data_IF_449780499981
#
_entry.id   IF_449780499981
#
_cell.length_a   1.000
_cell.length_b   1.000
_cell.length_c   1.000
_cell.angle_alpha   90.00
_cell.angle_beta   90.00
_cell.angle_gamma   90.00
#
_symmetry.space_group_name_H-M   'P 1'
#
loop_
_entity.id
_entity.type
_entity.pdbx_description
1 polymer ?
#
# COMPACT_ATOMS: atom_id res chain seq x y z
N UNK A 1 4.75 0.78 29.35
CA UNK A 1 4.69 1.54 28.48
C UNK A 1 4.07 0.17 27.78
N UNK A 2 4.14 -0.93 28.66
CA UNK A 2 2.88 -2.69 27.65
C UNK A 2 2.25 -2.10 27.94
N UNK A 3 1.38 -1.20 28.91
CA UNK A 3 -0.13 -1.64 29.10
C UNK A 3 -0.69 -0.50 28.31
N UNK A 4 -0.17 0.05 27.92
CA UNK A 4 -0.24 1.56 26.71
C UNK A 4 -0.29 0.91 25.10
N UNK A 5 0.70 -0.08 25.22
CA UNK A 5 0.81 -0.99 23.58
C UNK A 5 -0.17 -1.31 23.38
N UNK A 6 -0.52 -2.40 24.80
CA UNK A 6 -1.70 -3.48 24.45
C UNK A 6 -2.93 -2.85 24.25
N UNK A 7 -3.15 -1.76 24.97
CA UNK A 7 -4.41 -0.89 25.20
C UNK A 7 -5.07 -0.46 23.63
N UNK A 8 -3.70 -0.10 23.21
CA UNK A 8 -3.59 0.85 22.03
C UNK A 8 -4.03 -0.24 20.35
N UNK A 9 -3.03 -2.01 20.58
CA UNK A 9 -3.54 -2.45 19.70
C UNK A 9 -4.60 -3.40 19.63
N UNK A 10 -5.33 -3.05 20.96
CA UNK A 10 -6.99 -3.43 21.10
C UNK A 10 -8.09 -2.59 20.61
N UNK A 11 -7.52 -0.99 20.07
CA UNK A 11 -8.11 0.05 19.25
C UNK A 11 -8.67 0.92 20.63
N UNK A 12 -7.98 0.69 21.67
CA UNK A 12 -8.33 1.17 23.02
C UNK A 12 -7.81 2.60 23.47
N UNK A 13 -7.70 3.47 24.03
CA UNK A 13 -6.85 4.59 24.66
C UNK A 13 -7.00 4.27 26.28
N UNK A 14 -5.67 5.03 27.04
CA UNK A 14 -5.74 4.78 28.43
C UNK A 14 -5.18 6.24 28.97
N UNK A 15 -5.76 6.72 29.91
CA UNK A 15 -5.63 7.87 30.65
C UNK A 15 -5.07 8.15 32.02
N UNK A 16 -4.12 8.29 32.19
CA UNK A 16 -3.56 8.38 33.72
C UNK A 16 -3.84 9.92 34.55
N UNK A 17 -4.22 10.05 35.62
CA UNK A 17 -3.86 10.81 36.15
C UNK A 17 -3.90 10.22 38.06
N UNK A 18 -2.75 11.40 37.76
CA UNK A 18 -1.89 11.50 39.68
C UNK A 18 -2.44 12.52 40.48
N UNK A 19 -2.70 12.51 41.62
CA UNK A 19 -3.14 13.10 42.73
C UNK A 19 -2.31 13.34 43.96
N UNK A 20 -1.16 14.33 44.57
CA UNK A 20 -0.47 13.93 45.46
C UNK A 20 -0.65 13.70 47.05
N UNK A 21 -0.10 12.40 47.11
CA UNK A 21 -1.31 11.97 48.64
C UNK A 21 -2.48 11.39 48.71
N UNK A 22 -2.86 11.29 47.09
CA UNK A 22 -4.21 10.32 47.13
C UNK A 22 -3.91 8.98 45.81
N UNK A 23 -2.48 9.09 45.56
CA UNK A 23 -2.07 8.39 44.64
C UNK A 23 -2.51 8.30 43.33
N UNK A 24 -2.95 6.95 42.22
CA UNK A 24 -2.59 7.07 40.16
C UNK A 24 -4.20 6.41 40.51
N UNK A 25 -4.93 7.13 39.51
CA UNK A 25 -6.11 6.75 38.61
C UNK A 25 -5.40 6.56 37.11
N UNK A 26 -5.53 4.88 36.72
CA UNK A 26 -5.62 4.61 35.21
C UNK A 26 -7.19 4.45 35.04
N UNK A 27 -7.18 4.80 33.85
CA UNK A 27 -8.46 4.59 32.79
C UNK A 27 -8.32 4.24 31.76
N UNK A 28 -8.76 2.82 31.22
CA UNK A 28 -8.44 2.39 30.30
C UNK A 28 -10.29 2.50 29.52
N UNK A 29 -10.27 2.86 28.31
CA UNK A 29 -11.29 2.89 27.61
C UNK A 29 -10.91 1.27 26.35
N UNK A 30 -11.56 1.02 26.30
CA UNK A 30 -11.59 -0.24 25.37
C UNK A 30 -12.62 -0.29 24.69
N UNK A 31 -12.93 -0.39 22.83
CA UNK A 31 -14.31 -0.61 22.76
C UNK A 31 -14.49 -2.01 22.56
N UNK A 32 -15.98 -1.77 23.10
CA UNK A 32 -16.98 -3.11 24.05
C UNK A 32 -17.03 -4.04 22.53
N UNK A 33 -16.87 -3.32 21.23
CA UNK A 33 -17.79 -4.18 20.33
C UNK A 33 -15.99 -4.43 18.92
N UNK A 34 -15.93 -6.12 19.34
CA UNK A 34 -14.80 -6.78 18.48
C UNK A 34 -15.48 -6.10 17.14
N UNK A 35 -14.90 -5.61 16.24
CA UNK A 35 -15.36 -5.17 14.76
C UNK A 35 -16.01 -6.83 14.18
N UNK A 36 -16.67 -7.32 14.34
CA UNK A 36 -17.15 -8.03 13.70
C UNK A 36 -18.24 -7.94 12.20
N UNK A 37 -17.81 -8.65 10.95
CA UNK A 37 -18.41 -8.47 10.26
C UNK A 37 -18.54 -9.65 9.36
N UNK A 38 -19.96 -9.52 8.78
CA UNK A 38 -19.91 -10.35 7.63
C UNK A 38 -19.06 -10.05 6.19
N UNK A 39 -18.35 -11.34 6.15
CA UNK A 39 -17.82 -11.36 4.83
C UNK A 39 -18.08 -12.86 4.06
N UNK A 40 -17.76 -12.39 2.99
CA UNK A 40 -17.88 -13.91 1.72
C UNK A 40 -16.78 -14.08 1.27
N UNK A 41 -16.47 -15.45 1.61
CA UNK A 41 -14.94 -16.28 2.03
C UNK A 41 -15.11 -16.49 0.24
N UNK A 42 -13.89 -16.29 -0.52
CA UNK A 42 -13.35 -16.94 -1.94
C UNK A 42 -12.27 -16.82 -2.31
N UNK A 43 -12.32 -17.94 -2.91
CA UNK A 43 -10.89 -18.73 -3.46
C UNK A 43 -9.99 -17.88 -5.01
N UNK A 44 -9.00 -17.89 -4.61
CA UNK A 44 -8.12 -17.34 -5.88
C UNK A 44 -7.02 -17.73 -6.03
N UNK A 45 -6.09 -18.13 -6.90
CA UNK A 45 -4.78 -18.82 -7.47
C UNK A 45 -4.50 -19.59 -5.58
N UNK A 46 -5.60 -20.57 -5.42
CA UNK A 46 -5.51 -21.53 -3.93
C UNK A 46 -5.37 -20.70 -2.78
N UNK A 47 -5.90 -19.91 -2.57
CA UNK A 47 -5.48 -18.98 -0.94
C UNK A 47 -6.91 -18.37 -1.12
N UNK A 48 -7.41 -18.15 0.39
CA UNK A 48 -9.04 -17.85 0.82
C UNK A 48 -8.37 -16.34 1.04
N UNK A 49 -9.59 -15.52 0.72
CA UNK A 49 -9.93 -14.17 0.91
C UNK A 49 -11.20 -13.58 1.70
N UNK A 50 -11.34 -13.10 2.06
CA UNK A 50 -12.63 -12.11 2.79
C UNK A 50 -12.93 -11.15 1.85
N UNK A 51 -14.03 -10.89 1.57
CA UNK A 51 -14.85 -9.91 0.57
C UNK A 51 -15.98 -9.35 1.93
N UNK A 52 -15.92 -7.81 2.30
CA UNK A 52 -17.13 -7.75 3.09
C UNK A 52 -18.36 -7.90 2.63
N UNK A 53 -19.62 -8.62 3.32
CA UNK A 53 -20.45 -8.75 2.62
C UNK A 53 -21.09 -7.68 2.30
N UNK A 54 -20.98 -6.78 3.28
CA UNK A 54 -21.94 -5.39 2.65
C UNK A 54 -21.24 -4.96 1.30
N UNK A 55 -20.36 -5.08 0.55
CA UNK A 55 -20.07 -4.30 -0.89
C UNK A 55 -20.52 -5.59 -1.93
N UNK A 56 -21.05 -6.56 -1.77
CA UNK A 56 -21.69 -7.25 -2.24
C UNK A 56 -23.12 -7.24 -2.29
N UNK A 57 -23.24 -6.51 -3.95
CA UNK A 57 -24.63 -6.37 -4.19
C UNK A 57 -25.91 -8.19 -4.72
N UNK A 58 -24.67 -8.68 -5.61
CA UNK A 58 -25.23 -10.06 -6.57
C UNK A 58 -23.82 -10.56 -6.07
N UNK A 59 -24.34 -11.99 -6.24
CA UNK A 59 -23.31 -13.11 -6.89
C UNK A 59 -24.11 -13.80 -8.22
N UNK A 60 -22.93 -14.20 -9.11
CA UNK A 60 -23.53 -14.34 -10.41
C UNK A 60 -23.10 -15.58 -10.37
N UNK A 61 -23.42 -16.91 -10.93
CA UNK A 61 -23.03 -17.78 -11.41
C UNK A 61 -23.10 -18.24 -13.23
N UNK A 62 -22.37 -18.06 -13.70
CA UNK A 62 -22.25 -17.88 -15.17
C UNK A 62 -21.64 -19.26 -15.80
N UNK A 63 -22.15 -19.41 -16.90
CA UNK A 63 -22.00 -20.67 -18.30
C UNK A 63 -20.52 -19.72 -19.06
N UNK A 64 -20.19 -20.59 -19.59
CA UNK A 64 -18.83 -19.90 -20.66
C UNK A 64 -18.91 -18.85 -21.39
N UNK A 65 -20.10 -19.10 -22.10
CA UNK A 65 -20.41 -18.24 -23.10
C UNK A 65 -20.75 -17.02 -22.52
N UNK A 66 -21.92 -16.79 -21.63
CA UNK A 66 -21.72 -15.77 -20.45
C UNK A 66 -21.09 -15.07 -20.10
N UNK A 67 -19.83 -15.48 -19.35
CA UNK A 67 -19.08 -15.42 -18.68
C UNK A 67 -17.74 -14.52 -20.04
N UNK A 68 -17.83 -15.42 -21.00
CA UNK A 68 -16.84 -14.87 -22.79
C UNK A 68 -17.75 -13.21 -23.18
N UNK A 69 -18.64 -13.36 -23.05
CA UNK A 69 -19.24 -11.99 -23.20
C UNK A 69 -19.18 -10.85 -22.14
N UNK A 70 -18.78 -11.13 -21.24
CA UNK A 70 -18.22 -10.16 -19.68
C UNK A 70 -17.15 -9.74 -19.70
N UNK A 71 -15.80 -10.93 -20.67
CA UNK A 71 -14.70 -10.69 -20.43
C UNK A 71 -14.86 -9.71 -21.80
N UNK A 72 -15.20 -10.14 -22.84
CA UNK A 72 -15.00 -9.34 -24.16
C UNK A 72 -15.49 -7.51 -24.13
N UNK A 73 -16.88 -7.75 -23.28
CA UNK A 73 -17.50 -6.58 -23.11
C UNK A 73 -16.74 -5.98 -22.36
N UNK A 74 -16.27 -6.26 -21.58
CA UNK A 74 -15.47 -5.27 -20.80
C UNK A 74 -15.85 -5.17 -19.05
N UNK A 75 -17.78 -5.54 -19.27
CA UNK A 75 -18.15 -5.05 -17.82
C UNK A 75 -19.54 -6.44 -17.61
N UNK A 76 -19.73 -6.28 -16.93
CA UNK A 76 -21.65 -7.38 -16.07
C UNK A 76 -22.39 -6.25 -16.86
N UNK A 77 -23.53 -6.30 -16.88
CA UNK A 77 -24.69 -5.93 -16.65
C UNK A 77 -25.82 -5.91 -15.70
N UNK A 78 -26.05 -5.72 -14.91
CA UNK A 78 -27.93 -6.26 -13.68
C UNK A 78 -28.44 -4.88 -13.40
N UNK A 79 -29.68 -4.94 -13.44
CA UNK A 79 -30.49 -4.19 -13.14
C UNK A 79 -30.43 -2.79 -13.51
N UNK A 80 -29.76 -2.63 -15.10
CA UNK A 80 -29.25 -1.46 -15.76
C UNK A 80 -28.37 -0.30 -15.10
N UNK A 81 -27.57 -1.50 -14.07
CA UNK A 81 -26.00 -1.17 -13.97
C UNK A 81 -25.25 -1.64 -14.66
N UNK A 82 -24.50 -0.81 -15.07
CA UNK A 82 -23.03 -1.20 -15.32
C UNK A 82 -21.73 -1.86 -14.19
N UNK A 83 -21.27 -2.69 -14.49
CA UNK A 83 -20.02 -3.30 -13.44
C UNK A 83 -19.16 -3.90 -14.34
N UNK A 84 -18.09 -2.90 -13.98
CA UNK A 84 -16.90 -2.72 -14.81
C UNK A 84 -16.23 -4.23 -14.38
N UNK A 85 -15.56 -4.91 -15.21
CA UNK A 85 -15.42 -6.65 -14.77
C UNK A 85 -13.98 -6.30 -14.59
N UNK A 86 -13.55 -7.38 -13.71
CA UNK A 86 -12.19 -7.21 -13.44
C UNK A 86 -11.68 -8.77 -13.10
N UNK A 87 -10.79 -9.58 -12.69
CA UNK A 87 -10.33 -10.97 -12.59
C UNK A 87 -9.26 -10.39 -11.23
N UNK A 88 -9.65 -11.00 -10.16
CA UNK A 88 -9.30 -10.76 -9.06
C UNK A 88 -7.57 -11.04 -8.99
N UNK A 89 -7.30 -11.78 -8.75
CA UNK A 89 -5.99 -12.20 -9.17
C UNK A 89 -5.19 -11.27 -10.01
N UNK A 90 -5.25 -10.88 -11.56
CA UNK A 90 -4.70 -9.17 -11.79
C UNK A 90 -4.86 -8.44 -11.04
N UNK A 91 -5.88 -8.07 -9.78
CA UNK A 91 -5.97 -6.81 -9.32
C UNK A 91 -5.21 -7.04 -7.79
N UNK A 92 -4.74 -8.48 -7.69
CA UNK A 92 -3.79 -8.23 -6.55
C UNK A 92 -2.43 -8.25 -7.06
N UNK A 93 -2.14 -8.04 -8.72
CA UNK A 93 -0.90 -7.96 -8.69
C UNK A 93 -0.30 -9.63 -9.87
N UNK A 94 -1.26 -10.20 -9.91
CA UNK A 94 -0.64 -11.73 -11.01
C UNK A 94 -1.43 -11.19 -11.96
N UNK A 95 0.20 -10.75 -12.46
CA UNK A 95 -0.34 -10.36 -14.11
C UNK A 95 -0.14 -11.67 -14.96
N UNK A 96 -0.14 -12.58 -14.86
CA UNK A 96 0.60 -13.90 -15.53
C UNK A 96 -0.63 -15.10 -15.25
N UNK A 97 -1.72 -14.71 -14.15
CA UNK A 97 -2.22 -15.70 -13.50
C UNK A 97 -3.46 -15.48 -14.73
N UNK A 98 -4.35 -16.70 -15.30
CA UNK A 98 -5.39 -16.61 -16.24
C UNK A 98 -6.77 -17.80 -15.81
N UNK A 99 -7.82 -16.71 -15.96
CA UNK A 99 -8.74 -17.63 -15.70
C UNK A 99 -8.79 -19.26 -15.84
N UNK A 100 -9.00 -20.31 -14.93
CA UNK A 100 -9.29 -21.47 -15.26
C UNK A 100 -10.45 -21.49 -16.07
N UNK A 101 -10.15 -22.88 -17.33
CA UNK A 101 -11.62 -23.27 -17.90
C UNK A 101 -12.44 -24.07 -16.55
N UNK A 102 -13.91 -23.78 -16.61
CA UNK A 102 -14.66 -24.02 -15.37
C UNK A 102 -16.07 -24.37 -16.51
N UNK A 103 -16.96 -25.01 -15.53
CA UNK A 103 -18.42 -25.47 -16.50
C UNK A 103 -19.29 -24.23 -15.93
N UNK A 104 -18.62 -23.58 -14.77
CA UNK A 104 -19.71 -22.14 -14.34
C UNK A 104 -18.98 -21.09 -13.45
N UNK A 105 -18.53 -20.03 -13.95
CA UNK A 105 -18.06 -19.05 -12.68
C UNK A 105 -18.60 -18.34 -12.03
N UNK A 106 -17.92 -17.99 -11.15
CA UNK A 106 -18.29 -16.80 -10.42
C UNK A 106 -17.78 -15.62 -10.00
N UNK A 107 -19.05 -14.47 -10.82
CA UNK A 107 -18.95 -13.07 -10.85
C UNK A 107 -19.50 -12.42 -9.59
N UNK A 108 -18.79 -11.97 -8.69
CA UNK A 108 -18.93 -10.93 -7.76
C UNK A 108 -19.67 -9.79 -8.27
N UNK A 109 -20.83 -9.39 -8.17
CA UNK A 109 -21.08 -7.68 -8.04
C UNK A 109 -21.00 -7.30 -7.01
N UNK A 110 -20.11 -6.05 -7.11
CA UNK A 110 -19.48 -5.11 -6.00
C UNK A 110 -19.93 -3.99 -5.96
N UNK A 111 -20.23 -3.15 -5.01
CA UNK A 111 -20.61 -1.41 -4.66
C UNK A 111 -20.57 -0.53 -3.86
N UNK A 112 -19.67 0.21 -3.74
CA UNK A 112 -19.21 1.03 -2.44
C UNK A 112 -19.65 2.37 -3.13
N UNK A 113 -20.75 3.20 -2.26
CA UNK A 113 -21.37 4.24 -2.78
C UNK A 113 -21.92 3.88 -4.57
N UNK A 114 -21.21 5.15 -5.23
CA UNK A 114 -21.31 5.10 -6.80
C UNK A 114 -20.61 4.51 -7.26
N UNK A 115 -19.42 4.01 -6.92
CA UNK A 115 -18.61 2.59 -7.22
C UNK A 115 -19.10 1.68 -7.45
N UNK A 116 -18.70 0.95 -8.72
CA UNK A 116 -19.66 -0.63 -9.18
C UNK A 116 -18.20 -1.26 -9.89
N UNK A 117 -17.81 -2.83 -9.66
CA UNK A 117 -17.05 -3.20 -10.11
C UNK A 117 -17.56 -4.90 -10.31
N UNK A 118 -17.75 -5.34 -11.34
CA UNK A 118 -17.82 -6.88 -11.47
C UNK A 118 -16.10 -7.77 -11.10
N UNK A 119 -16.17 -8.96 -10.45
CA UNK A 119 -15.20 -9.26 -9.54
C UNK A 119 -14.93 -10.56 -10.16
N UNK A 120 -14.19 -11.03 -11.13
CA UNK A 120 -13.99 -12.72 -11.08
C UNK A 120 -13.47 -13.36 -10.00
N UNK A 121 -13.80 -14.67 -9.51
CA UNK A 121 -13.51 -15.22 -8.38
C UNK A 121 -13.36 -16.95 -8.71
N UNK A 122 -12.49 -17.61 -8.84
CA UNK A 122 -12.53 -19.30 -9.07
C UNK A 122 -13.57 -19.62 -8.09
N UNK A 123 -13.39 -19.66 -6.70
CA UNK A 123 -14.68 -20.34 -5.94
C UNK A 123 -15.16 -19.84 -4.73
N UNK A 124 -16.49 -19.57 -4.79
CA UNK A 124 -17.18 -18.92 -3.74
C UNK A 124 -16.85 -20.32 -2.48
N UNK A 125 -16.56 -20.14 -0.69
CA UNK A 125 -16.68 -20.91 -0.01
C UNK A 125 -17.96 -20.73 0.57
N UNK A 126 -18.84 -19.29 0.82
CA UNK A 126 -19.84 -19.02 1.66
C UNK A 126 -19.56 -17.47 2.34
N UNK A 127 -20.43 -17.32 2.76
CA UNK A 127 -20.60 -16.41 3.63
C UNK A 127 -20.30 -16.52 5.52
N UNK A 128 -19.51 -15.82 5.76
CA UNK A 128 -19.18 -16.54 7.31
C UNK A 128 -18.92 -15.05 8.16
N UNK A 129 -19.16 -15.28 9.17
CA UNK A 129 -18.94 -13.73 10.32
C UNK A 129 -17.11 -13.85 10.80
N UNK A 130 -16.40 -12.97 10.29
CA UNK A 130 -14.94 -12.76 10.89
C UNK A 130 -14.73 -11.51 11.62
N UNK A 131 -14.15 -11.74 12.80
CA UNK A 131 -13.51 -10.69 13.28
C UNK A 131 -12.32 -9.96 13.16
N UNK A 132 -12.81 -8.95 12.23
CA UNK A 132 -11.29 -8.10 11.48
C UNK A 132 -10.40 -7.73 12.64
N UNK A 133 -9.42 -8.28 12.21
CA UNK A 133 -7.83 -7.47 12.93
C UNK A 133 -6.95 -6.56 12.04
N UNK A 134 -6.44 -5.53 13.06
CA UNK A 134 -5.58 -4.44 12.12
C UNK A 134 -4.04 -5.38 11.82
N UNK A 135 -3.49 -5.11 10.67
CA UNK A 135 -2.83 -5.55 10.17
C UNK A 135 -1.40 -4.84 10.49
N UNK A 136 -1.28 -4.25 11.21
CA UNK A 136 -0.37 -3.37 11.71
C UNK A 136 -0.15 -2.00 10.58
N UNK A 137 0.91 -1.03 10.85
CA UNK A 137 1.14 0.06 10.21
C UNK A 137 1.42 -0.02 8.97
N UNK A 138 2.19 -1.05 9.02
CA UNK A 138 2.95 -1.58 7.38
C UNK A 138 2.14 -1.91 6.00
N UNK A 139 0.99 -2.84 6.62
CA UNK A 139 -0.26 -3.27 5.81
C UNK A 139 -1.27 -2.12 5.90
N UNK A 140 -1.69 -1.80 6.79
CA UNK A 140 -2.16 -0.80 6.95
C UNK A 140 -2.11 0.24 5.21
N UNK A 141 -1.03 0.53 4.67
CA UNK A 141 -1.36 1.77 3.61
C UNK A 141 -1.12 1.13 2.78
N UNK A 142 -1.57 -0.34 2.58
CA UNK A 142 -1.59 -1.08 0.80
C UNK A 142 -3.23 -1.06 0.57
N UNK A 143 -3.61 -0.33 -0.22
CA UNK A 143 -4.32 -0.25 -1.15
C UNK A 143 -5.33 -1.12 -1.28
N UNK A 144 -6.40 -1.22 -1.12
CA UNK A 144 -7.39 -2.72 -1.09
C UNK A 144 -7.28 -3.63 -0.07
N UNK A 145 -6.34 -3.54 0.93
CA UNK A 145 -6.34 -4.25 1.95
C UNK A 145 -7.25 -3.89 3.15
N UNK A 146 -7.81 -4.19 3.44
CA UNK A 146 -8.81 -3.41 4.68
C UNK A 146 -9.07 -4.00 6.68
N UNK A 147 -8.29 -5.22 6.04
CA UNK A 147 -7.81 -5.98 7.73
C UNK A 147 -7.44 -7.38 7.30
N UNK A 148 -7.02 -8.15 8.38
CA UNK A 148 -7.01 -9.93 8.39
C UNK A 148 -7.95 -10.72 9.31
N UNK A 149 -8.38 -11.42 9.15
CA UNK A 149 -8.82 -12.51 10.39
C UNK A 149 -8.02 -13.65 10.33
N UNK A 150 -8.57 -14.89 11.15
CA UNK A 150 -8.22 -15.74 11.75
C UNK A 150 -9.71 -16.57 11.21
N UNK A 151 -9.68 -17.60 10.81
CA UNK A 151 -10.71 -18.20 10.48
C UNK A 151 -10.89 -19.76 11.84
N UNK A 152 -11.91 -20.46 11.71
CA UNK A 152 -12.38 -21.47 12.79
C UNK A 152 -11.18 -22.54 12.66
N UNK A 153 -10.28 -22.89 11.43
CA UNK A 153 -9.20 -23.63 11.09
C UNK A 153 -7.59 -23.10 11.23
N UNK A 154 -7.55 -21.79 12.30
CA UNK A 154 -6.61 -20.92 12.15
C UNK A 154 -6.02 -20.38 10.95
N UNK A 155 -6.50 -20.57 10.09
CA UNK A 155 -6.07 -20.15 8.16
C UNK A 155 -6.05 -18.68 8.47
N UNK A 156 -5.30 -17.65 8.45
CA UNK A 156 -4.84 -16.43 8.46
C UNK A 156 -5.90 -15.76 6.78
N UNK A 157 -6.25 -15.00 6.84
CA UNK A 157 -7.14 -14.51 5.35
C UNK A 157 -7.38 -13.19 5.54
N UNK A 158 -6.71 -12.44 4.68
CA UNK A 158 -6.72 -11.07 4.28
C UNK A 158 -8.56 -10.35 3.79
N UNK A 159 -9.02 -9.37 4.77
CA UNK A 159 -10.29 -9.22 4.19
C UNK A 159 -9.62 -7.92 3.04
N UNK A 160 -9.99 -8.34 2.07
CA UNK A 160 -9.71 -6.84 0.57
C UNK A 160 -11.26 -5.85 0.18
N UNK A 161 -10.54 -5.29 -0.16
CA UNK A 161 -11.74 -3.96 -0.84
C UNK A 161 -11.43 -4.21 -2.28
N UNK A 162 -11.76 -4.65 -3.17
CA UNK A 162 -11.68 -5.27 -4.48
C UNK A 162 -11.59 -3.79 -5.43
N UNK A 163 -12.93 -3.20 -4.76
CA UNK A 163 -13.34 -1.55 -5.39
C UNK A 163 -12.56 -0.48 -5.43
N UNK A 164 -11.41 -0.79 -4.37
CA UNK A 164 -10.18 -0.41 -4.04
C UNK A 164 -9.04 -0.30 -5.05
N UNK A 165 -9.22 -1.66 -5.07
CA UNK A 165 -7.70 -2.63 -5.94
C UNK A 165 -8.06 -1.87 -7.48
N UNK A 166 -9.35 -1.91 -8.07
CA UNK A 166 -10.03 -1.72 -9.28
C UNK A 166 -9.49 -0.45 -9.64
N UNK A 167 -10.10 0.76 -8.39
CA UNK A 167 -9.38 2.21 -8.44
C UNK A 167 -8.30 2.55 -9.03
N UNK A 168 -6.98 2.00 -7.88
CA UNK A 168 -5.96 1.70 -8.18
C UNK A 168 -5.16 1.54 -9.89
N UNK A 169 -5.97 0.42 -10.16
CA UNK A 169 -5.56 -0.43 -11.59
C UNK A 169 -5.93 1.17 -12.95
N UNK A 170 -7.55 1.31 -12.43
CA UNK A 170 -7.60 2.47 -13.31
C UNK A 170 -6.91 3.55 -13.24
N UNK A 171 -6.70 4.22 -12.34
CA UNK A 171 -5.85 5.02 -12.46
C UNK A 171 -4.71 4.93 -12.94
N UNK A 172 -3.88 3.49 -12.64
CA UNK A 172 -2.05 3.49 -14.06
C UNK A 172 -2.70 3.65 -14.77
N UNK A 173 -3.85 2.71 -15.48
CA UNK A 173 -3.97 2.58 -16.55
C UNK A 173 -4.31 4.24 -17.39
N UNK A 174 -5.19 4.65 -16.93
CA UNK A 174 -5.87 6.36 -17.30
C UNK A 174 -4.29 7.38 -17.37
N UNK A 175 -3.40 6.85 -16.56
CA UNK A 175 -2.14 7.63 -17.02
C UNK A 175 -1.06 7.50 -17.96
N UNK A 176 -0.99 5.76 -18.11
CA UNK A 176 -0.91 5.28 -19.19
C UNK A 176 -1.14 5.72 -20.83
N UNK A 177 -2.59 5.53 -20.52
CA UNK A 177 -3.61 5.97 -21.85
C UNK A 177 -3.37 7.49 -21.91
N UNK A 178 -3.06 8.20 -20.85
CA UNK A 178 -3.20 9.73 -20.91
C UNK A 178 -1.81 10.37 -21.49
N UNK A 179 -1.02 9.57 -22.13
CA UNK A 179 0.62 9.38 -22.61
C UNK A 179 -0.04 9.71 -24.66
N UNK A 180 -0.11 11.00 -25.01
CA UNK A 180 -0.39 11.19 -26.81
C UNK A 180 0.78 9.94 -27.43
N UNK A 181 0.58 9.39 -28.30
CA UNK A 181 1.38 8.70 -29.55
C UNK A 181 2.27 9.87 -30.27
N UNK A 182 3.23 10.51 -29.85
CA UNK A 182 4.12 11.52 -30.21
C UNK A 182 5.11 10.59 -30.73
N UNK A 183 5.67 11.08 -31.76
CA UNK A 183 6.81 9.89 -32.22
C UNK A 183 8.41 10.71 -31.92
N UNK A 184 8.67 9.16 -31.47
CA UNK A 184 9.81 9.04 -30.76
C UNK A 184 11.02 10.12 -30.92
N UNK A 185 10.79 10.70 -29.84
CA UNK A 185 11.61 11.46 -29.18
C UNK A 185 11.89 11.36 -27.79
N UNK A 186 12.73 11.16 -27.15
CA UNK A 186 13.72 10.98 -25.48
C UNK A 186 12.56 9.92 -24.78
N UNK A 187 12.56 9.08 -24.24
CA UNK A 187 11.37 9.15 -23.13
C UNK A 187 11.57 10.12 -22.13
N UNK A 188 10.74 10.81 -21.69
CA UNK A 188 10.28 11.65 -20.71
C UNK A 188 10.36 11.00 -19.27
N UNK A 189 10.95 10.84 -18.48
CA UNK A 189 11.12 10.49 -17.13
C UNK A 189 9.67 10.05 -16.60
N UNK A 190 9.30 8.83 -16.20
CA UNK A 190 8.49 8.60 -15.50
C UNK A 190 8.98 9.42 -14.16
N UNK A 191 7.43 10.25 -14.06
CA UNK A 191 7.63 11.12 -12.68
C UNK A 191 8.21 10.61 -11.32
N UNK A 192 9.81 10.19 -11.18
CA UNK A 192 10.31 9.81 -9.84
C UNK A 192 9.73 10.51 -8.86
N UNK A 193 9.43 10.08 -7.73
CA UNK A 193 9.81 10.36 -6.56
C UNK A 193 10.81 11.20 -6.38
N UNK A 194 10.81 12.61 -6.07
CA UNK A 194 12.39 13.17 -5.92
C UNK A 194 13.21 12.61 -4.93
N UNK A 195 14.77 12.12 -5.44
CA UNK A 195 15.77 11.69 -4.57
C UNK A 195 16.33 12.22 -3.54
N UNK A 196 15.95 12.63 -2.16
CA UNK A 196 16.76 13.08 -1.39
C UNK A 196 17.66 12.17 -0.62
N UNK A 197 19.23 12.11 -1.01
CA UNK A 197 20.48 11.93 0.00
C UNK A 197 20.49 12.49 1.32
N UNK A 198 20.58 11.74 2.41
CA UNK A 198 21.18 12.37 3.95
C UNK A 198 21.92 11.57 4.07
N UNK A 199 22.81 12.67 4.56
CA UNK A 199 24.49 12.82 4.80
C UNK A 199 24.67 13.12 6.17
N UNK A 200 24.53 12.24 7.19
CA UNK A 200 25.08 12.29 8.58
C UNK A 200 25.46 11.20 9.61
N UNK A 201 26.75 11.32 10.16
CA UNK A 201 27.16 10.23 11.23
C UNK A 201 26.13 9.91 12.46
N UNK A 202 25.14 10.75 13.00
CA UNK A 202 23.91 10.33 13.53
C UNK A 202 22.95 9.52 13.15
N UNK A 203 23.13 8.26 13.35
CA UNK A 203 22.27 6.78 13.07
C UNK A 203 20.87 7.58 13.48
N UNK A 204 20.26 8.83 14.74
CA UNK A 204 18.95 8.96 14.95
C UNK A 204 18.79 10.39 13.64
N UNK A 205 19.58 10.87 13.38
CA UNK A 205 19.09 12.36 12.79
C UNK A 205 18.89 11.68 11.16
N UNK A 206 19.90 10.96 10.59
CA UNK A 206 19.43 9.63 9.60
C UNK A 206 18.12 9.24 9.19
N UNK A 207 17.89 8.60 10.64
CA UNK A 207 16.10 7.59 10.84
C UNK A 207 15.29 8.72 11.00
N UNK A 208 15.08 10.48 11.41
CA UNK A 208 14.74 10.91 11.90
C UNK A 208 13.87 12.03 10.64
N UNK A 209 15.01 12.12 9.75
CA UNK A 209 14.93 13.02 8.24
C UNK A 209 14.92 12.15 7.47
N UNK A 210 15.25 10.89 7.33
CA UNK A 210 14.80 9.71 6.40
C UNK A 210 12.89 9.54 6.29
N UNK A 211 12.81 9.59 7.77
CA UNK A 211 11.27 9.44 8.06
C UNK A 211 10.48 10.53 7.52
N UNK A 212 10.62 11.89 7.75
CA UNK A 212 9.88 13.00 7.42
C UNK A 212 10.07 12.91 5.98
N UNK A 213 10.94 13.19 5.55
CA UNK A 213 11.09 12.89 4.28
C UNK A 213 10.53 12.19 3.40
N UNK A 214 10.49 10.56 3.68
CA UNK A 214 9.47 9.68 3.04
C UNK A 214 8.01 10.19 3.35
N UNK A 215 7.77 10.68 4.37
CA UNK A 215 6.53 10.99 4.59
C UNK A 215 5.92 12.28 3.53
N UNK A 216 6.94 12.65 3.08
CA UNK A 216 6.45 13.82 2.46
C UNK A 216 6.92 13.62 0.82
N UNK A 217 6.66 12.47 0.84
CA UNK A 217 6.40 12.09 -0.45
C UNK A 217 7.85 11.95 -1.46
N UNK A 218 9.28 12.18 -0.94
CA UNK A 218 10.63 12.06 -1.34
C UNK A 218 11.12 10.22 -1.25
N UNK A 219 11.82 10.11 -2.01
CA UNK A 219 12.14 8.73 -2.16
C UNK A 219 13.88 8.91 -1.46
N UNK A 220 14.27 8.73 -0.08
CA UNK A 220 15.67 8.64 0.63
C UNK A 220 16.18 7.64 0.61
N UNK A 221 17.59 8.24 0.37
CA UNK A 221 19.00 7.78 0.27
C UNK A 221 19.83 8.30 1.63
N UNK A 222 20.61 7.39 2.21
CA UNK A 222 20.89 7.67 3.54
C UNK A 222 22.90 6.99 3.38
N UNK A 223 23.33 7.62 3.59
CA UNK A 223 24.74 7.64 3.86
C UNK A 223 25.23 8.47 5.18
N UNK A 224 26.30 7.13 5.95
CA UNK A 224 26.99 7.59 6.97
C UNK A 224 27.73 8.38 7.36
N UNK A 225 28.32 9.06 6.33
CA UNK A 225 29.59 9.89 5.88
C UNK A 225 29.71 9.84 4.40
N UNK A 226 30.98 10.69 3.93
CA UNK A 226 31.10 11.28 2.54
C UNK A 226 31.47 10.27 1.84
N UNK A 227 32.24 9.42 2.48
CA UNK A 227 32.87 7.85 1.58
C UNK A 227 31.44 7.40 1.62
N UNK A 228 30.77 6.88 2.36
CA UNK A 228 29.65 6.29 2.21
C UNK A 228 28.93 6.77 0.98
N UNK A 229 28.57 7.88 1.60
CA UNK A 229 27.81 8.62 0.44
C UNK A 229 28.08 8.65 -1.23
N UNK A 230 29.41 8.96 -1.22
CA UNK A 230 30.47 9.09 -2.62
C UNK A 230 30.43 7.26 -3.11
N UNK A 231 30.31 6.15 -2.50
CA UNK A 231 29.75 4.57 -2.79
C UNK A 231 28.65 4.75 -3.63
N UNK A 232 27.24 5.47 -2.92
CA UNK A 232 25.93 5.34 -3.11
C UNK A 232 26.32 6.03 -4.57
N UNK A 233 26.50 7.34 -4.86
CA UNK A 233 26.59 8.21 -5.71
C UNK A 233 27.30 7.75 -7.39
N UNK A 234 27.90 6.70 -7.29
CA UNK A 234 27.97 5.71 -8.30
C UNK A 234 27.29 5.04 -8.95
N UNK A 235 26.24 4.91 -8.27
CA UNK A 235 24.80 3.76 -8.89
C UNK A 235 23.40 5.32 -9.02
N UNK A 236 23.34 5.84 -8.14
CA UNK A 236 21.99 6.60 -8.42
C UNK A 236 22.35 8.49 -8.18
N UNK A 237 21.88 9.25 -8.53
CA UNK A 237 22.07 10.65 -8.55
C UNK A 237 20.77 10.90 -8.11
N UNK A 238 21.25 11.88 -7.04
CA UNK A 238 20.01 12.44 -5.84
C UNK A 238 19.44 13.62 -6.72
N UNK A 239 18.41 13.71 -6.64
CA UNK A 239 17.60 15.65 -6.79
C UNK A 239 18.24 16.49 -6.14
N UNK A 240 18.40 16.33 -4.52
CA UNK A 240 18.99 17.09 -3.79
C UNK A 240 20.04 15.85 -2.60
N UNK A 241 20.74 16.81 -2.28
CA UNK A 241 21.69 16.02 -0.59
C UNK A 241 21.38 17.12 0.05
N UNK A 242 20.84 16.49 1.61
CA UNK A 242 21.55 17.01 3.08
C UNK A 242 22.57 16.75 3.26
N UNK A 243 23.33 17.36 3.53
CA UNK A 243 24.83 16.79 3.94
C UNK A 243 25.76 17.68 5.86
N UNK A 244 25.62 16.81 6.29
CA UNK A 244 26.28 16.87 7.48
C UNK A 244 27.82 17.69 7.51
N UNK A 245 27.99 18.78 8.45
CA UNK A 245 29.61 19.30 7.98
C UNK A 245 30.13 18.25 9.09
N UNK A 246 30.39 18.14 9.89
CA UNK A 246 30.84 17.59 10.84
C UNK A 246 30.72 15.97 11.17
N UNK A 247 31.60 15.29 10.06
CA UNK A 247 31.35 13.67 10.00
C UNK A 247 32.96 13.00 10.00
N UNK A 248 32.77 11.57 10.54
CA UNK A 248 33.92 11.14 10.37
C UNK A 248 34.70 10.42 8.95
N UNK A 249 36.17 10.13 8.96
CA UNK A 249 36.11 9.52 7.25
C UNK A 249 36.25 10.95 6.14
N UNK A 250 35.33 11.07 6.08
CA UNK A 250 35.27 12.81 5.07
C UNK A 250 34.02 13.96 5.52
N UNK A 251 34.62 15.02 5.52
CA UNK A 251 33.64 15.82 6.37
C UNK A 251 32.91 16.35 4.90
N UNK A 252 31.86 16.98 5.47
CA UNK A 252 30.82 17.50 4.58
C UNK A 252 31.34 18.20 3.12
N UNK A 253 32.25 19.30 3.73
CA UNK A 253 33.16 20.21 2.51
C UNK A 253 33.81 19.37 1.79
N UNK A 254 34.68 18.36 2.14
CA UNK A 254 35.16 16.97 1.29
C UNK A 254 34.94 16.31 0.40
N UNK A 255 33.20 16.14 0.90
CA UNK A 255 31.87 15.53 0.04
C UNK A 255 31.33 16.54 -1.11
N UNK A 256 31.50 17.68 -0.80
CA UNK A 256 30.79 18.73 -1.59
C UNK A 256 31.84 19.19 -2.85
N UNK A 257 33.11 19.16 -2.40
CA UNK A 257 34.82 19.10 -3.26
C UNK A 257 34.43 17.69 -4.37
N UNK A 258 34.16 17.04 -4.12
CA UNK A 258 34.14 15.99 -4.98
C UNK A 258 32.98 15.33 -5.78
N UNK A 259 31.79 15.67 -5.31
CA UNK A 259 30.65 15.88 -5.98
C UNK A 259 30.82 16.98 -7.05
N UNK A 260 31.01 18.36 -6.63
CA UNK A 260 31.67 19.49 -7.69
C UNK A 260 32.36 19.23 -8.63
N UNK A 261 33.21 17.85 -8.41
CA UNK A 261 34.10 17.73 -9.53
C UNK A 261 33.89 16.26 -9.94
N UNK A 262 32.76 15.95 -10.25
CA UNK A 262 31.77 15.16 -10.91
C UNK A 262 31.03 15.40 -11.94
N UNK A 263 31.38 15.60 -13.05
CA UNK A 263 30.60 16.10 -14.12
C UNK A 263 28.79 15.60 -14.06
N UNK A 264 28.48 14.87 -13.59
CA UNK A 264 27.32 13.73 -13.28
C UNK A 264 26.68 14.55 -12.61
N UNK A 265 27.39 15.04 -11.11
CA UNK A 265 26.95 15.47 -9.59
C UNK A 265 27.09 16.95 -9.81
N UNK A 266 27.86 17.88 -10.52
CA UNK A 266 28.49 18.97 -10.04
C UNK A 266 26.85 19.97 -9.91
N UNK A 267 25.80 19.88 -10.57
CA UNK A 267 24.61 20.41 -10.49
C UNK A 267 23.65 19.89 -9.31
N UNK A 268 23.92 19.03 -8.78
CA UNK A 268 22.86 18.37 -7.67
C UNK A 268 23.33 19.27 -6.71
N UNK A 269 21.59 20.32 -6.44
CA UNK A 269 21.52 20.91 -5.34
C UNK A 269 22.21 20.31 -3.94
N UNK A 270 22.90 20.94 -3.08
CA UNK A 270 23.40 20.45 -1.94
C UNK A 270 23.09 21.52 -0.54
N UNK A 271 22.36 20.76 0.13
CA UNK A 271 22.10 21.88 1.37
C UNK A 271 22.60 21.45 2.89
N UNK A 272 23.97 21.82 3.46
CA UNK A 272 24.93 21.95 4.39
C UNK A 272 23.89 22.16 5.55
N UNK A 273 23.75 21.46 6.52
CA UNK A 273 23.30 20.89 8.16
C UNK A 273 24.46 20.86 8.87
N UNK A 274 24.46 21.99 9.78
CA UNK A 274 24.94 21.70 11.19
C UNK A 274 24.22 22.06 12.69
#
# INVERSE_FOLDING_TARGET
DVVKSETAQLGGRIEVSSTPGRGARFRVYLPLTLAVAQALLVRVGGRTYAIPSVMVEQVMELKEAAMERVRAGGAAEWLGNRYPYHFLPRLLGDTQSMPEQQRRYSLLLLRAGTQRVSVQVDQLRGNQEVVIKNIGPQLARVVGIAGATVLGDGEVVLILNPIALASRDARALAFEAAIPSAPQVEAPAVPRLPTVMVVDDSLTVRKIAGRLLSREGYHVLTAKDGVDALEQLLDVVPDVMLVDIEMPRMDGFDLTRNVRADARLKDVPIIMIT
#
